data_IF_444873935123
#
_entry.id   IF_444873935123
#
_cell.length_a   1.000
_cell.length_b   1.000
_cell.length_c   1.000
_cell.angle_alpha   90.00
_cell.angle_beta   90.00
_cell.angle_gamma   90.00
#
_symmetry.space_group_name_H-M   'P 1'
#
loop_
_entity.id
_entity.type
_entity.pdbx_description
1 polymer ?
#
# COMPACT_ATOMS: atom_id res chain seq x y z
N UNK A 1 9.75 22.37 -6.41
CA UNK A 1 11.42 21.61 -6.52
C UNK A 1 11.79 21.88 -5.05
N UNK A 2 12.73 23.38 -4.49
CA UNK A 2 13.20 23.51 -3.02
C UNK A 2 12.40 23.60 -1.90
N UNK A 3 10.85 23.10 -2.27
CA UNK A 3 9.48 23.17 -1.19
C UNK A 3 9.62 21.56 -0.63
N UNK A 4 9.49 21.02 -1.60
CA UNK A 4 9.33 19.28 -2.11
C UNK A 4 10.62 18.75 -1.56
N UNK A 5 12.03 18.99 -1.59
CA UNK A 5 13.16 18.75 -0.63
C UNK A 5 13.16 19.02 0.23
N UNK A 6 12.59 20.12 0.95
CA UNK A 6 12.62 20.35 2.47
C UNK A 6 11.64 19.32 3.40
N UNK A 7 10.46 19.16 2.45
CA UNK A 7 9.52 18.48 3.25
C UNK A 7 9.79 16.79 3.14
N UNK A 8 10.53 16.02 1.87
CA UNK A 8 11.10 15.12 1.75
C UNK A 8 12.13 14.74 2.69
N UNK A 9 12.78 15.68 2.88
CA UNK A 9 13.76 15.60 4.14
C UNK A 9 13.30 16.10 5.67
N UNK A 10 12.00 16.62 6.17
CA UNK A 10 11.49 15.80 7.35
C UNK A 10 10.55 14.82 7.30
N UNK A 11 10.04 14.17 6.12
CA UNK A 11 9.15 13.18 6.25
C UNK A 11 10.60 11.66 6.85
N UNK A 12 11.69 11.87 6.12
CA UNK A 12 12.71 11.21 6.00
C UNK A 12 13.16 11.48 7.76
N UNK A 13 13.14 12.39 8.26
CA UNK A 13 13.98 12.93 9.96
C UNK A 13 12.75 12.06 10.78
N UNK A 14 11.00 11.84 10.42
CA UNK A 14 10.05 11.76 11.16
C UNK A 14 10.52 10.08 11.27
N UNK A 15 10.62 9.64 10.15
CA UNK A 15 10.70 8.15 10.12
C UNK A 15 11.77 7.49 10.44
N UNK A 16 13.05 7.88 10.55
CA UNK A 16 14.23 7.45 11.07
C UNK A 16 14.28 8.14 13.06
N UNK A 17 13.44 8.99 13.32
CA UNK A 17 13.05 9.25 14.88
C UNK A 17 12.18 7.76 14.66
N UNK A 18 11.58 7.16 14.16
CA UNK A 18 10.15 6.30 14.89
C UNK A 18 11.44 5.13 14.98
N UNK A 19 12.25 4.66 14.23
CA UNK A 19 13.13 3.47 13.85
C UNK A 19 14.18 3.13 15.16
N UNK A 20 13.82 2.36 15.87
CA UNK A 20 14.62 2.10 17.30
C UNK A 20 15.92 1.30 17.02
N UNK A 21 16.11 1.11 16.04
CA UNK A 21 17.27 0.08 15.53
C UNK A 21 18.31 0.57 14.51
N UNK A 22 19.46 0.15 14.28
CA UNK A 22 20.26 0.86 13.54
C UNK A 22 19.92 0.52 12.08
N UNK A 23 19.63 1.13 10.70
CA UNK A 23 19.06 1.31 9.80
C UNK A 23 20.34 0.62 8.57
N UNK A 24 19.73 -0.37 7.84
CA UNK A 24 20.63 -0.97 6.97
C UNK A 24 20.94 0.15 5.48
N UNK A 25 21.90 0.03 5.07
CA UNK A 25 21.95 0.90 3.68
C UNK A 25 21.26 0.93 2.53
N UNK A 26 20.05 -0.38 2.55
CA UNK A 26 18.85 -0.69 2.13
C UNK A 26 17.97 -0.25 2.86
N UNK A 27 17.50 0.14 3.80
CA UNK A 27 16.52 0.67 4.42
C UNK A 27 16.76 2.23 4.43
N UNK A 28 17.76 2.84 4.27
CA UNK A 28 17.96 4.00 4.50
C UNK A 28 17.75 4.77 2.47
N UNK A 29 17.94 3.71 2.09
CA UNK A 29 17.41 4.14 0.93
C UNK A 29 15.63 3.56 0.22
N UNK A 30 15.33 2.98 0.35
CA UNK A 30 13.60 3.04 0.69
C UNK A 30 13.08 4.13 1.59
N UNK A 31 13.87 4.13 2.82
CA UNK A 31 13.54 5.54 3.19
C UNK A 31 13.29 6.55 2.75
N UNK A 32 14.62 6.97 2.06
CA UNK A 32 14.84 8.37 1.07
C UNK A 32 13.82 8.44 0.23
N UNK A 33 14.02 7.02 -0.93
CA UNK A 33 12.88 7.03 -1.93
C UNK A 33 11.22 7.18 -1.35
N UNK A 34 10.81 6.19 -0.58
CA UNK A 34 9.91 7.05 0.30
C UNK A 34 9.77 8.28 0.15
N UNK A 35 10.35 9.06 1.45
CA UNK A 35 9.91 10.53 1.63
C UNK A 35 9.80 11.06 0.13
N UNK A 36 10.57 10.87 -0.74
CA UNK A 36 10.76 11.72 -2.12
C UNK A 36 9.16 11.40 -2.53
N UNK A 37 8.66 10.21 -2.26
CA UNK A 37 7.14 9.63 -3.20
C UNK A 37 6.09 10.30 -2.04
N UNK A 38 6.35 10.52 -1.27
CA UNK A 38 5.39 11.02 -0.18
C UNK A 38 5.20 12.34 -0.16
N UNK A 39 6.19 13.49 -0.99
CA UNK A 39 6.62 14.68 -1.10
C UNK A 39 6.27 15.15 -2.04
N UNK A 40 6.38 14.03 -3.18
CA UNK A 40 6.00 14.78 -4.08
C UNK A 40 4.45 14.86 -4.59
N UNK A 41 3.52 16.21 -5.89
CA UNK A 41 2.83 16.18 -5.83
C UNK A 41 2.32 15.41 -7.50
N UNK A 42 3.05 14.28 -8.06
CA UNK A 42 2.68 13.66 -8.61
C UNK A 42 1.95 12.41 -8.35
N UNK A 43 0.61 12.42 -8.07
CA UNK A 43 -0.66 11.26 -7.18
C UNK A 43 -0.50 10.44 -8.18
N UNK A 44 -0.19 9.86 -9.28
CA UNK A 44 -0.34 9.13 -10.54
C UNK A 44 0.41 7.67 -10.46
N UNK A 45 1.59 8.03 -9.73
CA UNK A 45 2.76 7.19 -8.88
C UNK A 45 2.33 6.33 -8.10
N UNK A 46 3.04 4.87 -7.86
CA UNK A 46 2.62 3.92 -7.27
C UNK A 46 3.93 3.34 -6.42
N UNK A 47 3.69 3.11 -4.74
CA UNK A 47 5.39 3.01 -4.60
C UNK A 47 4.78 1.79 -3.91
N UNK A 48 6.05 0.66 -4.27
CA UNK A 48 6.10 -0.93 -4.10
C UNK A 48 7.46 -0.67 -3.87
N UNK A 49 6.85 -1.94 -2.07
CA UNK A 49 7.70 -2.50 -0.99
C UNK A 49 8.12 -3.63 -0.66
N UNK A 50 8.65 -4.10 -1.76
CA UNK A 50 8.84 -5.39 -1.56
C UNK A 50 10.14 -6.10 -0.33
N UNK A 51 9.58 -6.77 0.15
CA UNK A 51 10.53 -6.84 1.58
C UNK A 51 10.31 -8.58 1.78
N UNK A 52 11.37 -9.35 1.65
CA UNK A 52 11.62 -10.75 1.84
C UNK A 52 11.67 -10.83 3.39
N UNK A 53 11.85 -12.02 3.72
CA UNK A 53 11.41 -12.50 5.56
C UNK A 53 12.82 -11.99 6.06
N UNK A 54 12.58 -11.86 7.40
CA UNK A 54 13.67 -11.11 8.38
C UNK A 54 14.45 -9.78 7.77
N UNK A 55 13.70 -9.05 6.62
CA UNK A 55 14.31 -7.56 6.25
C UNK A 55 13.81 -6.41 7.57
N UNK A 56 13.20 -6.50 7.97
CA UNK A 56 12.59 -6.04 9.02
C UNK A 56 11.22 -4.68 8.21
N UNK A 57 10.94 -5.29 7.01
CA UNK A 57 9.80 -5.10 7.00
C UNK A 57 8.58 -4.39 7.59
N UNK A 58 8.09 -4.71 8.63
CA UNK A 58 7.02 -4.96 9.62
C UNK A 58 7.08 -3.52 10.26
N UNK A 59 8.70 -3.51 10.58
CA UNK A 59 8.72 -2.45 11.56
C UNK A 59 9.50 -0.90 10.85
N UNK A 60 9.59 -1.30 9.24
CA UNK A 60 10.04 0.13 8.88
C UNK A 60 8.28 0.68 8.52
N UNK A 61 7.30 -0.57 7.96
CA UNK A 61 5.88 0.25 7.88
C UNK A 61 5.01 0.46 9.06
N UNK A 62 5.54 0.20 10.39
CA UNK A 62 5.11 0.46 11.34
C UNK A 62 5.73 2.08 12.11
N UNK A 63 7.27 2.64 11.29
CA UNK A 63 7.91 3.44 11.75
C UNK A 63 7.13 4.72 10.39
N UNK A 64 6.36 4.05 9.37
CA UNK A 64 6.14 5.34 8.62
C UNK A 64 4.82 5.36 8.83
N UNK A 65 4.15 4.79 9.44
CA UNK A 65 3.07 4.88 10.03
C UNK A 65 2.70 6.01 10.93
N UNK A 66 4.12 5.66 11.77
CA UNK A 66 3.46 6.97 12.77
C UNK A 66 4.50 8.16 12.42
N UNK A 67 5.12 7.93 11.59
CA UNK A 67 5.35 9.34 11.43
C UNK A 67 4.41 9.92 10.26
N UNK A 68 3.73 9.49 9.60
CA UNK A 68 3.07 10.18 9.00
C UNK A 68 1.26 11.06 9.97
N UNK A 69 1.02 10.12 10.92
CA UNK A 69 0.48 10.44 11.91
C UNK A 69 1.01 11.52 12.30
N UNK A 70 2.27 11.70 13.00
CA UNK A 70 2.88 13.03 13.28
C UNK A 70 3.16 14.26 12.68
N UNK A 71 3.08 13.94 11.42
CA UNK A 71 3.05 15.28 10.45
C UNK A 71 1.21 15.25 10.25
N UNK A 72 0.67 14.82 10.87
CA UNK A 72 -1.06 15.40 10.45
C UNK A 72 -1.26 14.63 9.00
N UNK A 73 -1.02 13.32 8.25
CA UNK A 73 -0.86 12.90 6.99
C UNK A 73 -1.61 11.47 7.56
N UNK A 74 -2.90 11.37 7.02
CA UNK A 74 -4.04 10.22 7.13
C UNK A 74 -3.40 8.81 6.77
N UNK A 75 -3.11 7.96 7.25
CA UNK A 75 -2.20 6.43 6.76
C UNK A 75 -3.98 5.89 6.89
N UNK A 76 -4.49 5.17 5.79
CA UNK A 76 -4.92 3.93 5.45
C UNK A 76 -4.85 2.55 5.46
N UNK A 77 -5.17 1.73 6.53
CA UNK A 77 -3.90 0.39 6.55
C UNK A 77 -5.26 -0.41 5.87
N UNK A 78 -4.95 -1.37 4.88
CA UNK A 78 -5.63 -2.13 3.92
C UNK A 78 -4.92 -3.52 3.99
N UNK A 79 -5.61 -4.89 3.64
CA UNK A 79 -4.77 -5.77 3.81
C UNK A 79 -6.12 -6.86 3.16
N UNK A 80 -5.95 -7.81 2.18
CA UNK A 80 -6.34 -8.87 1.58
C UNK A 80 -7.63 -9.42 2.06
N UNK A 81 -7.22 -9.90 3.62
CA UNK A 81 -7.71 -11.26 4.44
C UNK A 81 -7.83 -10.41 5.56
N UNK A 82 -8.86 -10.64 6.07
CA UNK A 82 -9.03 -10.25 8.17
C UNK A 82 -8.20 -10.67 9.03
N UNK A 83 -7.23 -12.08 8.61
CA UNK A 83 -6.81 -11.87 9.30
C UNK A 83 -5.33 -11.09 9.10
N UNK A 84 -4.75 -11.03 7.83
CA UNK A 84 -3.85 -9.65 7.85
C UNK A 84 -3.64 -8.26 8.03
N UNK A 85 -4.69 -8.03 8.30
CA UNK A 85 -5.51 -6.90 8.46
C UNK A 85 -5.13 -6.65 10.45
N UNK A 86 -5.51 -7.70 10.83
CA UNK A 86 -5.36 -8.00 12.33
C UNK A 86 -4.15 -7.66 12.50
N UNK A 87 -2.85 -8.63 11.84
CA UNK A 87 -1.86 -8.17 12.04
C UNK A 87 -0.96 -6.81 12.08
N UNK A 88 -1.23 -6.49 10.32
CA UNK A 88 -1.29 -4.82 10.56
C UNK A 88 -1.92 -4.00 11.64
N UNK A 89 -2.60 -4.18 11.76
CA UNK A 89 -3.04 -3.53 12.88
C UNK A 89 -2.45 -3.36 14.29
N UNK A 90 -1.70 -4.63 14.25
CA UNK A 90 -1.05 -4.91 16.04
C UNK A 90 0.17 -4.27 15.97
N UNK A 91 0.79 -4.62 14.66
CA UNK A 91 2.00 -4.07 14.44
C UNK A 91 2.62 -2.65 13.98
N UNK A 92 1.40 -1.83 13.13
CA UNK A 92 1.21 -0.19 12.76
C UNK A 92 0.63 0.49 14.20
N UNK A 93 0.07 -0.43 15.06
CA UNK A 93 -0.49 0.49 16.19
C UNK A 93 -1.33 1.17 15.66
N UNK A 94 -2.55 0.77 14.74
CA UNK A 94 -3.83 1.85 14.18
C UNK A 94 -4.51 0.54 13.19
N UNK A 95 -5.80 0.95 13.03
CA UNK A 95 -7.04 0.57 12.74
C UNK A 95 -6.52 -0.13 11.36
N UNK A 96 -6.56 -1.69 11.16
CA UNK A 96 -6.60 -1.91 9.83
C UNK A 96 -8.00 -2.51 9.20
N UNK A 97 -8.17 -2.48 7.60
CA UNK A 97 -9.51 -3.12 7.32
C UNK A 97 -9.12 -4.00 6.39
N UNK A 98 -9.94 -5.12 5.64
CA UNK A 98 -9.88 -5.37 4.59
C UNK A 98 -9.95 -4.75 3.47
N UNK A 99 -9.25 -4.74 2.61
CA UNK A 99 -9.59 -4.06 0.87
C UNK A 99 -11.06 -4.05 0.69
N UNK A 100 -11.29 -5.59 0.61
CA UNK A 100 -13.07 -5.75 0.37
C UNK A 100 -13.87 -4.49 1.05
N UNK A 101 -13.85 -4.89 2.37
CA UNK A 101 -14.29 -3.71 3.26
C UNK A 101 -14.84 -2.15 2.94
N UNK A 102 -13.49 -1.74 2.78
CA UNK A 102 -12.76 -0.19 2.48
C UNK A 102 -14.02 -0.16 1.09
N UNK A 103 -13.00 -1.11 0.16
CA UNK A 103 -13.68 0.05 -1.10
C UNK A 103 -14.83 -0.15 -1.77
N UNK A 104 -15.49 -1.41 -1.61
CA UNK A 104 -16.55 -1.56 -2.13
C UNK A 104 -18.14 -1.94 -0.87
N UNK A 105 -18.91 -1.08 -1.82
CA UNK A 105 -20.29 -0.88 -1.13
C UNK A 105 -20.97 -2.28 -2.19
N UNK A 106 -22.10 -2.93 -1.03
CA UNK A 106 -23.27 -3.41 -1.97
C UNK A 106 -24.28 -2.70 -2.03
N UNK A 107 -24.62 -3.02 -3.14
CA UNK A 107 -25.52 -3.03 -4.50
C UNK A 107 -27.03 -3.71 -4.56
N UNK A 108 -27.92 -3.58 -4.14
CA UNK A 108 -29.43 -4.48 -4.38
C UNK A 108 -29.89 -4.02 -5.64
N UNK A 109 -30.07 -4.74 -6.72
CA UNK A 109 -30.33 -4.38 -7.77
C UNK A 109 -32.30 -4.99 -7.58
N UNK A 110 -33.08 -4.54 -8.21
CA UNK A 110 -34.46 -5.23 -8.43
C UNK A 110 -34.83 -6.27 -8.82
N UNK A 111 -33.58 -6.95 -9.26
CA UNK A 111 -33.74 -8.37 -9.52
C UNK A 111 -33.66 -9.23 -8.78
N UNK A 112 -32.82 -8.99 -7.24
CA UNK A 112 -32.25 -9.61 -6.65
C UNK A 112 -30.98 -10.48 -6.71
N UNK A 113 -30.34 -9.57 -7.37
CA UNK A 113 -28.81 -9.95 -7.56
C UNK A 113 -28.06 -8.95 -6.78
N UNK A 114 -26.89 -9.13 -5.32
CA UNK A 114 -26.34 -8.61 -5.21
C UNK A 114 -24.65 -8.32 -6.11
N UNK A 115 -24.94 -7.13 -6.06
CA UNK A 115 -23.46 -6.94 -6.61
C UNK A 115 -22.82 -5.78 -6.16
N UNK A 116 -21.28 -5.93 -5.76
CA UNK A 116 -20.94 -4.51 -4.81
C UNK A 116 -19.80 -4.00 -5.98
N UNK A 117 -19.90 -2.60 -5.46
CA UNK A 117 -19.57 -1.68 -6.36
C UNK A 117 -18.55 -0.82 -5.95
N UNK A 118 -17.89 0.07 -6.45
CA UNK A 118 -16.85 0.85 -5.66
C UNK A 118 -17.48 1.79 -4.67
N UNK A 119 -16.91 1.73 -3.59
CA UNK A 119 -17.61 2.77 -2.77
C UNK A 119 -17.03 4.37 -2.69
N UNK A 120 -17.43 5.28 -2.15
CA UNK A 120 -17.30 6.57 -2.40
C UNK A 120 -16.23 6.79 -1.30
N UNK A 121 -14.41 7.15 -2.20
CA UNK A 121 -13.55 8.16 -1.39
C UNK A 121 -13.66 9.00 -1.22
N UNK A 122 -13.88 9.05 0.51
CA UNK A 122 -13.82 10.62 1.05
C UNK A 122 -12.59 10.96 1.73
N UNK A 123 -11.34 10.61 1.60
CA UNK A 123 -9.86 10.46 2.03
C UNK A 123 -9.17 12.14 0.86
N UNK A 124 -8.56 12.81 1.60
CA UNK A 124 -7.95 14.08 1.66
C UNK A 124 -6.39 13.83 1.67
N UNK A 125 -5.84 13.73 0.89
CA UNK A 125 -3.94 14.00 1.28
C UNK A 125 -3.83 12.40 2.07
N UNK A 126 -4.69 11.48 1.87
CA UNK A 126 -4.03 10.15 2.98
C UNK A 126 -3.42 9.02 2.29
N UNK A 127 -2.52 8.16 2.87
CA UNK A 127 -1.16 7.49 1.88
C UNK A 127 -1.60 6.28 2.62
N UNK A 128 -2.83 5.48 1.38
CA UNK A 128 -3.25 3.78 1.58
C UNK A 128 -1.73 3.11 1.46
N UNK A 129 -1.97 2.70 2.51
CA UNK A 129 -0.68 1.47 2.82
C UNK A 129 -1.44 -0.33 2.81
N UNK A 130 -1.11 -0.86 2.17
CA UNK A 130 -1.73 -2.14 1.73
C UNK A 130 -0.72 -3.31 1.57
N UNK A 131 -0.92 -3.96 2.86
CA UNK A 131 -0.06 -4.73 3.38
C UNK A 131 -0.32 -6.51 2.63
N UNK A 132 0.39 -7.40 2.43
CA UNK A 132 0.04 -8.71 1.61
C UNK A 132 -0.08 -8.70 0.60
N UNK A 133 0.27 -7.61 -0.44
CA UNK A 133 0.01 -7.22 -1.67
C UNK A 133 0.73 -8.52 -2.54
N UNK A 134 1.33 -9.24 -2.24
CA UNK A 134 1.44 -10.52 -3.11
C UNK A 134 0.37 -11.47 -3.26
N UNK A 135 -1.24 -10.92 -2.53
CA UNK A 135 -2.22 -12.18 -2.74
C UNK A 135 -3.09 -11.01 -3.63
N UNK A 136 -2.83 -9.71 -4.49
CA UNK A 136 -3.71 -9.23 -5.05
C UNK A 136 -3.82 -9.33 -6.67
N UNK A 137 -5.09 -9.77 -6.79
CA UNK A 137 -5.26 -10.08 -7.99
C UNK A 137 -5.95 -9.10 -8.89
N UNK A 138 -4.74 -9.51 -10.49
CA UNK A 138 -5.06 -8.43 -11.71
C UNK A 138 -6.03 -8.92 -12.60
N UNK A 139 -6.37 -10.26 -12.47
CA UNK A 139 -6.90 -10.75 -13.51
C UNK A 139 -8.78 -10.24 -13.43
N UNK A 140 -9.26 -9.81 -14.10
CA UNK A 140 -10.78 -9.79 -14.15
C UNK A 140 -11.55 -11.74 -14.63
N UNK A 141 -12.64 -11.84 -13.44
CA UNK A 141 -13.44 -13.20 -13.68
C UNK A 141 -14.50 -12.94 -14.25
N UNK A 142 -15.09 -13.78 -15.33
CA UNK A 142 -16.26 -13.40 -15.72
C UNK A 142 -17.43 -13.58 -14.75
N UNK A 143 -18.28 -13.10 -14.10
CA UNK A 143 -19.64 -12.93 -13.13
C UNK A 143 -18.78 -12.78 -12.26
N UNK A 144 -18.24 -11.58 -11.91
CA UNK A 144 -17.17 -11.15 -10.69
C UNK A 144 -18.43 -10.20 -10.10
N UNK A 145 -18.65 -10.54 -8.82
CA UNK A 145 -19.47 -10.73 -8.11
C UNK A 145 -18.94 -9.00 -7.00
N UNK A 146 -17.63 -8.74 -7.27
CA UNK A 146 -16.91 -7.25 -6.76
C UNK A 146 -16.38 -6.59 -8.10
N UNK A 147 -16.88 -5.40 -8.05
CA UNK A 147 -16.58 -4.17 -8.98
C UNK A 147 -16.20 -5.04 -10.62
N UNK A 148 -15.22 -4.78 -11.08
CA UNK A 148 -14.54 -4.77 -12.34
C UNK A 148 -14.24 -6.27 -12.10
N UNK A 149 -14.23 -7.41 -11.02
CA UNK A 149 -13.28 -8.93 -11.14
C UNK A 149 -11.54 -8.30 -11.18
N UNK A 150 -11.04 -7.14 -11.22
CA UNK A 150 -9.96 -7.47 -10.48
C UNK A 150 -10.02 -6.32 -9.41
N UNK A 151 -8.89 -7.30 -8.39
CA UNK A 151 -9.19 -6.21 -7.00
C UNK A 151 -7.98 -5.00 -7.35
N UNK A 152 -6.85 -5.50 -7.57
CA UNK A 152 -5.93 -4.80 -7.92
C UNK A 152 -6.31 -3.36 -8.63
N UNK A 153 -6.81 -3.41 -10.13
CA UNK A 153 -7.50 -2.34 -10.71
C UNK A 153 -8.16 -1.27 -9.33
N UNK A 154 -9.15 -1.85 -9.26
CA UNK A 154 -10.37 -1.18 -8.31
C UNK A 154 -9.75 -0.64 -6.91
N UNK A 155 -8.65 -1.57 -6.07
CA UNK A 155 -7.73 -0.54 -5.55
C UNK A 155 -7.40 0.74 -5.95
N UNK A 156 -6.48 0.69 -6.81
CA UNK A 156 -5.93 1.69 -7.71
C UNK A 156 -7.16 2.75 -7.66
N UNK A 157 -7.80 2.33 -8.48
CA UNK A 157 -9.34 3.14 -8.75
C UNK A 157 -9.96 3.71 -7.83
N UNK A 158 -10.21 2.89 -6.59
CA UNK A 158 -10.16 3.62 -5.36
C UNK A 158 -9.34 4.45 -5.01
N UNK A 159 -8.68 4.83 -4.69
CA UNK A 159 -7.45 5.49 -4.34
C UNK A 159 -7.50 6.66 -4.79
N UNK A 160 -7.59 6.76 -6.51
CA UNK A 160 -7.55 8.03 -7.19
C UNK A 160 -8.79 8.63 -7.21
N UNK A 161 -9.80 7.99 -6.87
CA UNK A 161 -11.12 8.63 -6.40
C UNK A 161 -11.36 9.95 -5.44
N UNK A 162 -9.85 9.44 -4.43
CA UNK A 162 -10.16 10.16 -3.09
C UNK A 162 -9.23 11.77 -4.34
N UNK A 163 -8.93 12.76 -3.28
CA UNK A 163 -8.33 13.95 -3.51
C UNK A 163 -6.91 13.87 -2.67
N UNK A 164 -5.65 14.08 -3.24
CA UNK A 164 -4.58 13.66 -3.70
C UNK A 164 -3.87 12.72 -2.62
N UNK A 165 -4.60 11.30 -2.80
CA UNK A 165 -4.65 9.85 -2.19
C UNK A 165 -2.96 9.48 -2.36
N UNK A 166 -2.41 8.76 -1.85
CA UNK A 166 -0.97 7.91 -2.29
C UNK A 166 -1.70 6.34 -2.43
N UNK A 167 -0.49 5.34 -3.00
CA UNK A 167 -0.97 3.92 -2.65
C UNK A 167 0.89 3.16 -2.49
N UNK A 168 0.57 2.97 -1.35
CA UNK A 168 2.06 2.14 -0.92
C UNK A 168 0.93 0.97 -1.10
N UNK A 169 1.96 -0.60 -1.68
CA UNK A 169 1.73 -1.05 -1.74
C UNK A 169 2.72 -2.46 -1.09
N UNK A 170 2.77 -2.94 -0.30
CA UNK A 170 3.83 -3.54 0.65
C UNK A 170 3.71 -5.47 1.03
N UNK A 171 5.11 -6.14 0.18
CA UNK A 171 4.55 -7.53 -0.03
C UNK A 171 5.93 -7.94 0.02
N UNK A 172 5.95 -9.68 -0.26
CA UNK A 172 7.10 -9.88 -0.26
C UNK A 172 6.52 -10.97 -1.39
N UNK A 173 7.82 -11.06 -2.16
CA UNK A 173 7.58 -11.24 -4.06
C UNK A 173 7.65 -12.97 -3.52
N UNK A 174 8.68 -13.18 -2.96
CA UNK A 174 8.65 -14.88 -2.71
C UNK A 174 7.80 -15.54 -1.72
N UNK A 175 6.75 -15.27 -1.32
CA UNK A 175 5.57 -15.73 -0.71
C UNK A 175 4.69 -16.22 -2.21
N UNK A 176 3.95 -16.70 -2.14
CA UNK A 176 2.77 -17.07 -2.56
C UNK A 176 1.78 -16.62 -3.67
N UNK A 177 2.10 -16.44 -4.86
CA UNK A 177 1.38 -15.54 -5.53
C UNK A 177 -0.46 -15.61 -5.72
N UNK A 178 -1.12 -14.68 -6.50
CA UNK A 178 -2.43 -15.07 -6.00
C UNK A 178 -3.14 -16.22 -6.58
N UNK A 179 -3.89 -17.15 -6.50
CA UNK A 179 -4.60 -18.01 -7.19
C UNK A 179 -4.51 -18.23 -8.76
N UNK A 180 -4.22 -19.22 -9.01
CA UNK A 180 -4.04 -18.95 -10.40
C UNK A 180 -2.85 -18.19 -11.47
N UNK A 181 -1.93 -17.38 -10.75
CA UNK A 181 -1.07 -16.77 -11.42
C UNK A 181 0.21 -17.10 -10.64
N UNK A 182 0.95 -17.32 -12.02
CA UNK A 182 3.09 -17.56 -11.79
C UNK A 182 3.52 -16.45 -10.77
N UNK A 183 3.00 -15.58 -10.80
CA UNK A 183 3.61 -14.12 -10.30
C UNK A 183 2.84 -13.12 -9.28
N UNK A 184 3.12 -12.07 -8.77
CA UNK A 184 2.37 -11.21 -8.12
C UNK A 184 2.04 -10.09 -8.59
N UNK A 185 1.05 -9.37 -9.16
CA UNK A 185 0.58 -8.64 -10.35
C UNK A 185 1.33 -7.25 -9.56
N UNK A 186 0.53 -7.07 -7.84
CA UNK A 186 0.58 -5.81 -7.08
C UNK A 186 2.07 -5.55 -7.01
N UNK A 187 3.49 -6.36 -6.99
CA UNK A 187 4.75 -6.21 -6.55
C UNK A 187 5.67 -6.46 -8.53
N UNK A 188 5.28 -6.41 -9.27
CA UNK A 188 5.61 -6.47 -10.65
C UNK A 188 5.64 -5.18 -10.98
N UNK A 189 6.39 -4.06 -11.41
CA UNK A 189 6.58 -3.32 -12.00
C UNK A 189 6.15 -2.80 -13.67
N UNK A 190 6.12 -3.97 -14.42
CA UNK A 190 5.52 -4.31 -15.41
C UNK A 190 3.71 -4.51 -15.53
N UNK A 191 3.47 -5.07 -14.43
CA UNK A 191 2.16 -5.33 -14.40
C UNK A 191 1.55 -3.86 -13.78
N UNK A 192 2.22 -3.25 -13.22
CA UNK A 192 1.74 -1.89 -12.43
C UNK A 192 2.21 -0.91 -13.25
N UNK A 193 2.69 -1.11 -14.33
CA UNK A 193 3.02 0.52 -15.22
C UNK A 193 1.84 0.62 -16.33
N UNK A 194 0.58 -0.51 -16.30
CA UNK A 194 -0.46 0.09 -17.08
C UNK A 194 -1.53 0.75 -15.92
N UNK A 195 -1.13 1.17 -14.52
CA UNK A 195 -2.07 2.11 -13.81
C UNK A 195 -0.96 3.26 -13.49
N UNK A 196 0.24 3.63 -13.53
CA UNK A 196 1.13 4.66 -13.57
C UNK A 196 2.67 4.42 -13.38
N UNK A 197 3.41 5.15 -13.31
CA UNK A 197 4.60 4.99 -12.98
C UNK A 197 4.94 4.73 -11.55
N UNK A 198 5.90 3.68 -11.39
CA UNK A 198 6.29 2.98 -10.00
C UNK A 198 7.33 3.14 -9.49
N UNK A 199 7.24 3.42 -8.61
CA UNK A 199 8.61 3.40 -7.38
C UNK A 199 9.12 2.34 -6.84
N UNK A 200 9.71 1.77 -6.77
CA UNK A 200 10.25 0.40 -6.41
C UNK A 200 11.47 0.41 -5.38
N UNK A 201 11.36 -0.50 -4.25
CA UNK A 201 11.75 -0.32 -3.28
C UNK A 201 12.22 -2.05 -2.60
N UNK A 202 13.19 -2.53 -2.48
CA UNK A 202 13.67 -3.79 -2.30
C UNK A 202 14.46 -4.03 -1.16
N UNK A 203 13.94 -4.54 -0.07
CA UNK A 203 14.56 -5.05 1.39
C UNK A 203 14.94 -6.76 1.22
N UNK A 204 16.46 -6.61 1.10
CA UNK A 204 16.98 -8.30 0.93
C UNK A 204 18.14 -8.54 2.02
N UNK A 205 18.15 -7.16 2.83
CA UNK A 205 18.84 -7.23 3.89
C UNK A 205 17.98 -8.07 5.13
N UNK A 206 18.99 -9.27 5.81
CA UNK A 206 18.38 -9.91 6.75
C UNK A 206 19.25 -9.15 8.04
N UNK A 207 18.16 -8.04 8.59
CA UNK A 207 18.51 -7.62 9.86
C UNK A 207 18.30 -8.62 11.02
N UNK A 208 19.89 -8.00 11.51
CA UNK A 208 20.40 -8.86 13.03
C UNK A 208 19.67 -8.36 14.07
N UNK A 209 19.17 -9.23 14.33
CA UNK A 209 18.37 -8.73 16.11
C UNK A 209 19.23 -8.97 17.11
#
# INVERSE_FOLDING_TARGET
>A
QITDRMFSTRIATQIYAKICFETTPGQKKIVEKLSEYLADDDFSRIFVLNGYAGTGKTTLVAAVVGALKDLGIKPVLLAPTGRAAKVLAQYAGEKALTIHKRIYRQRTNADYESKFSLNLNPERGAVFIVDEASMLSDGASDGALFGSGSLLADLVQYVRNGRGCRLVLVGDSAQLPPVGSDFSPALDPASLSAYGEVVYGTMDEVVRQ
#
